data_IF_160942952515
#
_entry.id   IF_160942952515
#
_cell.length_a   1.000
_cell.length_b   1.000
_cell.length_c   1.000
_cell.angle_alpha   90.00
_cell.angle_beta   90.00
_cell.angle_gamma   90.00
#
_symmetry.space_group_name_H-M   'P 1'
#
loop_
_entity.id
_entity.type
_entity.pdbx_description
1 polymer ?
#
# COMPACT_ATOMS: atom_id res chain seq x y z
N UNK A 1 -2.11 -31.84 -7.07
CA UNK A 1 -3.01 -33.40 -7.21
C UNK A 1 -1.71 -34.43 -7.54
N UNK A 2 -1.67 -35.34 -6.54
CA UNK A 2 -0.53 -36.22 -7.07
C UNK A 2 -0.98 -37.42 -7.60
N UNK A 3 -0.84 -37.51 -9.07
CA UNK A 3 -1.40 -38.48 -9.84
C UNK A 3 -0.54 -40.17 -9.70
N UNK A 4 -1.03 -40.56 -8.19
CA UNK A 4 -0.16 -41.84 -7.82
C UNK A 4 -1.34 -43.15 -8.95
N UNK A 5 -0.97 -43.07 -9.92
CA UNK A 5 -1.39 -44.50 -10.93
C UNK A 5 -1.00 -45.79 -10.71
N UNK A 6 -1.46 -45.51 -9.18
CA UNK A 6 -0.46 -47.06 -8.75
C UNK A 6 -1.85 -48.24 -8.21
N UNK A 7 -1.43 -49.44 -8.30
CA UNK A 7 -2.23 -50.89 -8.10
C UNK A 7 -2.04 -50.65 -6.39
N UNK A 8 -2.50 -50.02 -5.69
CA UNK A 8 -2.86 -51.10 -4.52
C UNK A 8 -4.04 -51.90 -4.19
N UNK A 9 -3.52 -52.63 -2.92
CA UNK A 9 -3.97 -53.79 -2.23
C UNK A 9 -4.55 -53.67 -0.89
N UNK A 10 -5.49 -53.01 -0.56
CA UNK A 10 -6.34 -53.20 0.90
C UNK A 10 -6.98 -54.27 1.45
N UNK A 11 -6.80 -54.77 2.85
CA UNK A 11 -7.62 -55.93 2.93
C UNK A 11 -9.18 -55.01 3.74
N UNK A 12 -9.75 -55.09 3.44
CA UNK A 12 -11.21 -54.29 3.82
C UNK A 12 -12.21 -55.05 4.13
N UNK A 13 -12.88 -55.76 5.30
CA UNK A 13 -14.17 -56.34 5.25
C UNK A 13 -15.32 -56.01 5.62
N UNK A 14 -16.30 -56.58 5.64
CA UNK A 14 -17.78 -55.88 5.46
C UNK A 14 -18.43 -55.13 6.74
N UNK A 15 -18.81 -53.82 5.96
CA UNK A 15 -18.71 -52.47 7.00
C UNK A 15 -18.00 -51.64 7.31
N UNK A 16 -16.78 -51.95 6.84
CA UNK A 16 -15.59 -50.99 6.57
C UNK A 16 -15.56 -49.63 5.88
N UNK A 17 -15.86 -48.14 5.71
CA UNK A 17 -15.60 -47.42 4.71
C UNK A 17 -14.32 -47.20 4.41
N UNK A 18 -14.32 -46.57 3.21
CA UNK A 18 -12.90 -46.65 2.07
C UNK A 18 -13.24 -45.04 1.72
N UNK A 19 -12.13 -44.43 1.99
CA UNK A 19 -11.82 -42.98 1.20
C UNK A 19 -11.02 -43.13 0.17
N UNK A 20 -11.32 -42.69 -1.16
CA UNK A 20 -10.31 -42.54 -1.97
C UNK A 20 -10.68 -41.25 -2.51
N UNK A 21 -9.37 -40.57 -2.56
CA UNK A 21 -8.89 -39.05 -2.73
C UNK A 21 -8.52 -39.41 -4.06
N UNK A 22 -9.11 -39.73 -4.80
CA UNK A 22 -8.72 -39.82 -6.52
C UNK A 22 -9.80 -39.48 -7.57
N UNK A 23 -9.46 -39.13 -8.72
CA UNK A 23 -10.32 -38.78 -9.44
C UNK A 23 -11.36 -39.96 -10.32
N UNK A 24 -10.82 -40.53 -10.16
CA UNK A 24 -11.30 -41.87 -10.42
C UNK A 24 -10.48 -43.05 -10.02
N UNK A 25 -11.32 -43.97 -9.82
CA UNK A 25 -10.74 -45.23 -9.25
C UNK A 25 -11.79 -46.59 -9.75
N UNK A 26 -10.97 -47.97 -9.65
CA UNK A 26 -11.62 -48.68 -9.78
C UNK A 26 -11.47 -49.97 -8.17
N UNK A 27 -12.46 -50.24 -7.87
CA UNK A 27 -12.56 -51.40 -7.10
C UNK A 27 -12.53 -52.50 -7.67
N UNK A 28 -11.53 -53.64 -7.29
CA UNK A 28 -11.57 -55.17 -7.72
C UNK A 28 -11.74 -56.08 -6.91
N UNK A 29 -11.98 -57.00 -6.44
CA UNK A 29 -12.11 -58.27 -5.86
C UNK A 29 -10.72 -58.87 -5.74
N UNK A 30 -9.89 -60.00 -5.03
CA UNK A 30 -9.03 -60.39 -4.78
C UNK A 30 -8.52 -61.02 -6.17
N UNK A 31 -9.56 -61.71 -7.01
CA UNK A 31 -9.46 -62.21 -7.86
C UNK A 31 -8.82 -61.79 -8.88
N UNK A 32 -9.83 -60.91 -8.98
CA UNK A 32 -9.25 -60.04 -10.12
C UNK A 32 -8.22 -59.16 -10.35
N UNK A 33 -8.10 -58.17 -8.90
CA UNK A 33 -6.86 -57.76 -8.97
C UNK A 33 -5.37 -58.58 -8.85
N UNK A 34 -6.04 -59.42 -8.37
CA UNK A 34 -4.08 -60.94 -8.85
C UNK A 34 -4.05 -61.17 -10.28
N UNK A 35 -4.94 -61.35 -11.08
CA UNK A 35 -5.36 -61.54 -12.56
C UNK A 35 -4.54 -60.61 -13.29
N UNK A 36 -4.82 -59.35 -12.60
CA UNK A 36 -5.02 -58.02 -13.67
C UNK A 36 -2.76 -57.53 -13.25
N UNK A 37 -2.71 -58.03 -11.57
CA UNK A 37 -1.20 -57.69 -11.42
C UNK A 37 -0.51 -58.35 -12.07
N UNK A 38 -0.87 -60.11 -12.26
CA UNK A 38 -0.08 -61.07 -13.02
C UNK A 38 0.20 -61.00 -14.34
N UNK A 39 -0.70 -60.77 -15.07
CA UNK A 39 -0.49 -59.60 -16.62
C UNK A 39 -0.03 -58.51 -16.37
N UNK A 40 -0.26 -57.74 -15.69
CA UNK A 40 0.88 -56.34 -16.08
C UNK A 40 2.28 -57.06 -15.56
N UNK A 41 2.53 -57.69 -15.00
CA UNK A 41 3.73 -57.79 -14.45
C UNK A 41 4.43 -59.03 -15.38
N UNK A 42 3.57 -59.73 -16.81
CA UNK A 42 3.88 -60.66 -17.51
C UNK A 42 4.35 -59.58 -18.78
N UNK A 43 3.69 -58.70 -18.64
CA UNK A 43 3.64 -57.70 -19.83
C UNK A 43 4.59 -56.88 -20.12
N UNK A 44 4.98 -56.38 -18.48
CA UNK A 44 6.18 -55.77 -18.23
C UNK A 44 7.89 -56.98 -18.70
N UNK A 45 7.48 -58.14 -18.58
CA UNK A 45 8.64 -58.72 -18.35
C UNK A 45 8.83 -59.50 -19.63
N UNK A 46 7.66 -59.79 -20.48
CA UNK A 46 7.51 -61.02 -21.72
C UNK A 46 7.99 -59.62 -23.13
N UNK A 47 7.53 -58.57 -23.44
CA UNK A 47 7.85 -57.67 -24.76
C UNK A 47 8.77 -56.78 -23.96
N UNK A 48 9.82 -56.46 -24.83
CA UNK A 48 11.37 -55.37 -24.49
C UNK A 48 10.15 -53.66 -25.03
N UNK A 49 9.85 -54.33 -26.14
CA UNK A 49 8.89 -53.10 -26.53
C UNK A 49 8.12 -51.88 -25.89
N UNK A 50 7.31 -53.15 -25.22
CA UNK A 50 5.67 -52.43 -24.14
C UNK A 50 6.46 -51.92 -23.27
N UNK A 51 7.57 -53.05 -22.24
CA UNK A 51 8.47 -51.86 -21.23
C UNK A 51 8.93 -50.82 -21.50
N UNK A 52 9.83 -50.72 -23.00
CA UNK A 52 10.03 -49.07 -23.30
C UNK A 52 8.92 -48.26 -23.08
N UNK A 53 7.77 -48.71 -23.72
CA UNK A 53 6.45 -47.59 -24.37
C UNK A 53 5.89 -47.21 -22.67
N UNK A 54 5.40 -48.53 -22.02
CA UNK A 54 5.07 -48.41 -20.60
C UNK A 54 6.23 -46.95 -19.81
N UNK A 55 7.71 -47.36 -19.53
CA UNK A 55 8.30 -46.26 -19.27
C UNK A 55 8.58 -44.80 -19.48
N UNK A 56 8.34 -44.73 -21.10
CA UNK A 56 8.14 -43.96 -21.58
C UNK A 56 6.94 -42.47 -21.50
N UNK A 57 5.63 -43.46 -21.20
CA UNK A 57 3.97 -43.58 -20.42
C UNK A 57 4.42 -42.26 -19.17
N UNK A 58 5.31 -42.87 -18.31
CA UNK A 58 5.70 -42.73 -17.09
C UNK A 58 6.35 -41.84 -16.98
N UNK A 59 7.59 -41.24 -17.84
CA UNK A 59 8.76 -40.29 -18.14
C UNK A 59 7.45 -38.81 -18.67
N UNK A 60 6.71 -39.48 -19.58
CA UNK A 60 5.92 -38.39 -20.23
C UNK A 60 5.08 -37.52 -18.86
N UNK A 61 4.19 -38.84 -17.82
CA UNK A 61 3.57 -38.20 -16.33
C UNK A 61 4.12 -37.59 -15.89
N UNK A 62 5.65 -38.03 -15.67
CA UNK A 62 6.36 -37.32 -14.45
C UNK A 62 7.33 -35.94 -15.11
N UNK A 63 7.14 -35.96 -16.27
CA UNK A 63 7.39 -34.94 -17.39
C UNK A 63 6.14 -33.73 -17.10
N UNK A 64 4.92 -33.78 -17.31
CA UNK A 64 3.86 -33.25 -16.89
C UNK A 64 3.72 -32.88 -15.48
N UNK A 65 3.81 -33.79 -14.96
CA UNK A 65 3.64 -33.32 -13.16
C UNK A 65 5.09 -32.19 -12.98
N UNK A 66 6.02 -32.43 -12.96
CA UNK A 66 6.92 -31.17 -13.27
C UNK A 66 6.47 -30.06 -13.40
N UNK A 67 6.18 -30.06 -14.84
CA UNK A 67 5.90 -28.97 -15.42
C UNK A 67 4.49 -28.34 -15.01
N UNK A 68 3.78 -29.05 -14.24
CA UNK A 68 2.75 -28.26 -13.57
C UNK A 68 2.93 -27.66 -12.06
N UNK A 69 3.91 -28.18 -11.31
CA UNK A 69 4.64 -28.04 -10.31
C UNK A 69 5.25 -26.35 -10.47
N UNK A 70 5.97 -26.97 -11.28
CA UNK A 70 6.87 -25.07 -11.93
C UNK A 70 5.71 -24.29 -12.14
N UNK A 71 4.63 -24.28 -12.76
CA UNK A 71 3.80 -23.68 -13.45
C UNK A 71 3.00 -22.58 -12.24
N UNK A 72 2.35 -23.86 -11.22
CA UNK A 72 1.71 -23.29 -9.53
C UNK A 72 2.85 -22.69 -9.36
N UNK A 73 4.38 -22.89 -9.18
CA UNK A 73 5.20 -22.13 -8.21
C UNK A 73 5.56 -20.74 -8.74
N UNK A 74 5.42 -20.54 -10.00
CA UNK A 74 5.40 -19.53 -10.50
C UNK A 74 4.78 -18.90 -10.93
N UNK A 75 3.33 -18.79 -10.78
CA UNK A 75 2.15 -18.16 -10.45
C UNK A 75 1.86 -18.13 -8.81
N UNK A 76 2.08 -18.63 -7.64
CA UNK A 76 2.51 -18.32 -6.59
C UNK A 76 3.40 -17.09 -6.54
N UNK A 77 4.94 -17.32 -7.04
CA UNK A 77 5.18 -15.98 -6.87
C UNK A 77 4.93 -14.69 -7.50
N UNK A 78 4.36 -15.00 -9.07
CA UNK A 78 3.88 -13.90 -9.64
C UNK A 78 2.75 -13.19 -8.63
N UNK A 79 1.44 -13.52 -8.03
CA UNK A 79 0.71 -13.65 -6.65
C UNK A 79 1.78 -12.89 -5.86
N UNK A 80 2.59 -13.39 -5.19
CA UNK A 80 3.04 -12.48 -4.42
C UNK A 80 3.60 -11.27 -4.21
N UNK A 81 4.55 -11.06 -6.25
CA UNK A 81 4.80 -10.02 -6.45
C UNK A 81 4.24 -8.67 -6.95
N UNK A 82 2.98 -9.09 -7.07
CA UNK A 82 2.08 -8.56 -7.38
C UNK A 82 0.93 -7.80 -5.83
N UNK A 83 0.50 -8.36 -4.87
CA UNK A 83 0.33 -8.32 -3.31
C UNK A 83 1.23 -7.36 -2.86
N UNK A 84 2.99 -7.41 -2.96
CA UNK A 84 3.75 -7.09 -2.75
C UNK A 84 3.35 -5.58 -3.40
N UNK A 85 3.57 -5.20 -4.86
CA UNK A 85 3.21 -3.90 -5.59
C UNK A 85 2.09 -3.03 -5.07
N UNK A 86 0.91 -3.97 -4.53
CA UNK A 86 -0.38 -3.72 -4.53
C UNK A 86 0.31 -2.50 -2.82
N UNK A 87 0.34 -3.36 -1.72
CA UNK A 87 0.85 -3.08 -0.55
C UNK A 87 1.87 -1.54 -0.84
N UNK A 88 3.02 -1.81 -1.64
CA UNK A 88 4.04 -0.56 -1.78
C UNK A 88 2.95 0.17 -2.24
N UNK A 89 2.45 0.48 -3.33
CA UNK A 89 1.56 1.85 -3.93
C UNK A 89 0.64 1.85 -2.91
N UNK A 90 -0.20 1.52 -2.09
CA UNK A 90 -1.10 1.73 -1.33
C UNK A 90 -0.03 2.73 0.04
N UNK A 91 0.94 2.28 0.34
CA UNK A 91 1.09 2.90 1.14
C UNK A 91 2.55 4.22 0.47
N UNK A 92 2.82 4.21 -0.42
CA UNK A 92 3.03 5.22 -1.07
C UNK A 92 2.01 6.75 -1.34
N UNK A 93 0.72 5.83 -1.26
CA UNK A 93 -0.59 6.65 -1.75
C UNK A 93 -0.42 7.58 -0.32
N UNK A 94 -0.65 6.58 0.87
CA UNK A 94 -0.64 7.32 2.40
C UNK A 94 0.25 8.24 2.35
N UNK A 95 1.51 8.13 2.30
CA UNK A 95 2.37 8.52 2.93
C UNK A 95 2.46 10.11 2.13
N UNK A 96 1.81 9.64 0.80
CA UNK A 96 1.72 11.35 -0.27
C UNK A 96 0.57 11.94 0.46
N UNK A 97 -0.58 11.59 0.98
CA UNK A 97 -1.66 11.99 1.23
C UNK A 97 -1.45 12.97 2.53
N UNK A 98 -0.25 11.87 3.23
CA UNK A 98 0.19 12.78 5.17
C UNK A 98 0.79 14.21 4.63
N UNK A 99 1.84 14.25 3.78
CA UNK A 99 2.97 15.05 3.09
C UNK A 99 2.04 16.28 2.60
N UNK A 100 0.92 15.94 1.95
CA UNK A 100 0.39 16.93 1.70
C UNK A 100 -0.93 17.79 2.62
N UNK A 101 -0.93 16.85 3.49
CA UNK A 101 -2.31 17.55 4.49
C UNK A 101 -0.49 18.02 5.40
N UNK A 102 0.14 17.66 5.92
CA UNK A 102 1.18 18.35 6.69
C UNK A 102 1.61 20.06 5.52
N UNK A 103 1.78 19.79 4.26
CA UNK A 103 2.01 21.51 3.61
C UNK A 103 1.11 21.81 3.74
N UNK A 104 -0.50 21.57 3.27
CA UNK A 104 -1.76 22.57 3.80
C UNK A 104 -1.63 22.98 4.79
N UNK A 105 -1.34 22.05 6.02
CA UNK A 105 -1.22 22.78 7.43
C UNK A 105 -0.08 23.81 7.44
N UNK A 106 1.35 23.28 6.60
CA UNK A 106 1.88 24.86 6.93
C UNK A 106 1.98 26.18 6.02
N UNK A 107 0.69 25.67 5.17
CA UNK A 107 0.41 26.89 4.17
C UNK A 107 -0.90 27.81 4.90
N UNK A 108 -1.39 27.09 5.43
CA UNK A 108 -2.37 27.75 6.35
C UNK A 108 -1.86 28.32 7.44
N UNK A 109 -1.11 27.95 8.00
CA UNK A 109 -0.12 28.60 9.07
C UNK A 109 0.96 29.89 8.79
N UNK A 110 1.27 30.03 7.49
CA UNK A 110 2.13 30.68 6.69
C UNK A 110 1.24 32.27 6.84
N UNK A 111 -0.02 31.52 5.90
CA UNK A 111 -0.86 32.34 5.11
C UNK A 111 -1.61 33.25 6.76
N UNK A 112 -1.85 32.86 7.71
CA UNK A 112 -2.37 33.55 8.93
C UNK A 112 -0.93 34.25 9.37
N UNK A 113 0.21 33.71 9.65
CA UNK A 113 1.56 34.49 9.86
C UNK A 113 1.24 36.07 9.22
N UNK A 114 1.64 35.99 7.52
CA UNK A 114 1.53 37.08 6.91
C UNK A 114 -0.19 37.87 7.13
N UNK A 115 -0.59 37.62 7.20
CA UNK A 115 -1.65 38.52 7.61
C UNK A 115 -1.69 39.13 8.91
N UNK A 116 -1.33 38.43 10.35
CA UNK A 116 -1.24 38.56 11.07
C UNK A 116 0.34 40.00 10.84
N UNK A 117 1.23 39.86 10.12
CA UNK A 117 2.46 40.47 9.81
C UNK A 117 1.84 41.31 9.11
N UNK A 118 0.96 41.84 8.20
CA UNK A 118 -0.21 43.04 7.69
C UNK A 118 -1.04 43.66 8.58
N UNK A 119 -1.54 43.00 9.32
CA UNK A 119 -1.90 43.87 10.80
C UNK A 119 -1.41 44.81 11.38
N UNK A 120 -0.09 44.04 11.63
CA UNK A 120 0.87 44.73 12.58
C UNK A 120 1.36 45.72 11.71
N UNK A 121 1.44 45.88 10.65
CA UNK A 121 2.04 47.11 9.55
C UNK A 121 1.09 47.89 9.55
N UNK A 122 -0.38 47.50 9.24
CA UNK A 122 -1.56 48.90 9.53
C UNK A 122 -1.34 49.55 10.66
N UNK A 123 -1.52 48.70 11.64
CA UNK A 123 -1.40 49.24 13.15
C UNK A 123 -0.18 49.96 13.45
N UNK A 124 0.84 49.95 12.78
CA UNK A 124 1.98 50.66 12.95
C UNK A 124 2.10 51.75 11.95
N UNK A 125 1.47 51.94 10.86
CA UNK A 125 0.89 53.13 9.79
C UNK A 125 0.19 53.95 10.61
N UNK A 126 -0.96 52.88 11.02
CA UNK A 126 -1.77 54.25 12.35
C UNK A 126 -1.16 54.79 13.37
N UNK A 127 -0.52 53.87 14.00
CA UNK A 127 0.18 54.57 15.46
C UNK A 127 0.81 55.91 14.83
N UNK A 128 1.93 55.57 13.66
CA UNK A 128 3.01 56.52 12.89
C UNK A 128 1.78 58.13 12.22
N UNK A 129 1.21 57.42 12.17
CA UNK A 129 0.36 58.62 11.21
C UNK A 129 -0.67 59.75 12.70
N UNK A 130 -0.71 58.75 13.77
CA UNK A 130 -1.71 59.08 14.36
C UNK A 130 -0.42 60.55 15.53
N UNK A 131 0.92 60.05 15.52
CA UNK A 131 1.81 60.28 16.32
C UNK A 131 2.30 61.42 15.50
N UNK A 132 2.66 61.32 14.22
CA UNK A 132 2.76 62.55 13.14
C UNK A 132 1.69 64.02 13.28
N UNK A 133 0.11 63.40 13.64
CA UNK A 133 -0.74 64.35 13.60
C UNK A 133 -0.60 65.07 15.32
N UNK A 134 -0.64 64.36 15.75
CA UNK A 134 -0.71 64.81 17.09
C UNK A 134 0.78 65.87 17.87
N UNK A 135 2.18 65.73 16.71
CA UNK A 135 3.52 66.09 16.69
C UNK A 135 2.53 67.70 15.82
N UNK A 136 2.11 67.73 15.27
CA UNK A 136 1.65 68.52 13.74
C UNK A 136 1.03 69.45 15.22
N UNK A 137 -0.33 69.04 15.93
CA UNK A 137 -1.12 69.67 16.78
C UNK A 137 -0.34 70.33 17.62
N UNK A 138 0.78 69.45 18.39
CA UNK A 138 1.22 70.12 19.99
C UNK A 138 2.23 71.31 19.02
N UNK A 139 2.89 71.35 17.78
CA UNK A 139 3.36 72.51 17.40
C UNK A 139 2.41 73.73 16.70
N UNK A 140 1.45 73.33 16.52
CA UNK A 140 0.66 74.51 15.98
C UNK A 140 0.03 75.02 17.26
N UNK A 141 -0.20 73.93 18.44
CA UNK A 141 -0.33 74.50 20.11
C UNK A 141 0.08 75.57 20.64
N UNK A 142 1.84 75.09 20.75
CA UNK A 142 2.91 75.39 21.32
C UNK A 142 3.21 76.62 20.81
N UNK A 143 2.91 77.24 19.48
CA UNK A 143 2.74 78.34 18.79
C UNK A 143 2.36 79.31 18.87
N UNK A 144 0.71 79.01 18.47
CA UNK A 144 -0.50 79.46 19.21
C UNK A 144 -0.55 80.13 20.83
N UNK A 145 -0.22 79.10 21.28
CA UNK A 145 0.08 79.91 22.73
C UNK A 145 1.52 80.36 23.04
N UNK A 146 2.71 80.30 22.12
CA UNK A 146 3.68 81.05 21.96
C UNK A 146 3.87 82.36 21.93
N UNK A 147 2.84 82.74 20.80
CA UNK A 147 2.23 84.38 19.93
C UNK A 147 1.39 84.73 21.02
N UNK A 148 0.00 84.50 22.02
CA UNK A 148 -0.49 84.88 22.37
C UNK A 148 -0.13 85.36 24.16
N UNK A 149 1.11 84.55 24.22
CA UNK A 149 1.70 84.76 25.24
C UNK A 149 2.70 86.25 25.55
N UNK A 150 3.50 86.08 24.06
CA UNK A 150 4.66 86.99 23.42
C UNK A 150 3.54 88.53 23.63
N UNK A 151 2.28 88.35 22.54
CA UNK A 151 1.65 89.84 22.40
C UNK A 151 0.82 90.45 23.91
N UNK A 152 1.01 89.34 24.73
CA UNK A 152 0.28 89.95 26.63
C UNK A 152 1.35 90.62 26.75
N UNK A 153 2.39 89.88 26.64
CA UNK A 153 3.75 90.81 27.42
C UNK A 153 4.12 92.14 26.76
N UNK A 154 4.30 92.08 25.27
CA UNK A 154 4.71 93.52 24.85
C UNK A 154 3.47 93.87 24.57
N UNK A 155 2.47 93.62 24.84
CA UNK A 155 1.00 95.12 25.36
C UNK A 155 1.40 95.60 26.75
N UNK A 156 1.42 94.73 28.46
CA UNK A 156 1.73 95.52 28.85
C UNK A 156 3.06 96.01 29.47
N UNK A 157 4.16 95.83 28.47
CA UNK A 157 5.74 96.55 28.72
C UNK A 157 5.14 97.61 27.87
N UNK A 158 4.43 98.56 27.35
CA UNK A 158 4.03 99.72 26.28
C UNK A 158 2.72 100.27 26.97
N UNK A 159 2.74 100.08 27.99
CA UNK A 159 1.82 101.16 29.18
C UNK A 159 2.74 102.06 30.25
#
# INVERSE_FOLDING_TARGET
MKDSTGLHSYAVVRGDTLLINYDSAYVLNKKTFKLYQDTYKRVQNGNPAMKNLLANYEGLIALQDSMLKSKEAYYQSLKSNFDSLVSHSNNFVDKTALNISAIDQSLSTATSQINNIKGLLDQSLEKLKKENRQRIKLVVGGFTVGVAAATLVFLITRQ
#
